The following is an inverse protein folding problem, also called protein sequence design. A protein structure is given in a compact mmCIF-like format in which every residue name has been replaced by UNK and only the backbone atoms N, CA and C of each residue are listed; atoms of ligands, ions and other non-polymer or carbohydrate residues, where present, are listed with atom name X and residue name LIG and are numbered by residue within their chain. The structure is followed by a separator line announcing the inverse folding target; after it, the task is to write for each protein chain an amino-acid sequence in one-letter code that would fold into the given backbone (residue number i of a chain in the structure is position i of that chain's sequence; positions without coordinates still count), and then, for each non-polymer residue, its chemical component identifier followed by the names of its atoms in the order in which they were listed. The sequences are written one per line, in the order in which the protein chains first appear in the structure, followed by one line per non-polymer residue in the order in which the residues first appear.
data_IF_310694036738
#
_entry.id   IF_310694036738
#
_cell.length_a   1.000
_cell.length_b   1.000
_cell.length_c   1.000
_cell.angle_alpha   90.00
_cell.angle_beta   90.00
_cell.angle_gamma   90.00
#
_symmetry.space_group_name_H-M   'P 1'
#
loop_
_entity.id
_entity.type
_entity.pdbx_description
1 polymer ?
#
# COMPACT_ATOMS: atom_id res chain seq x y z
N UNK A 1 -13.24 -13.42 -4.23
CA UNK A 1 -12.28 -12.89 -4.66
C UNK A 1 -11.12 -13.87 -4.41
N UNK A 2 -9.59 -14.18 -5.49
CA UNK A 2 -8.57 -14.77 -5.21
C UNK A 2 -8.24 -13.92 -4.02
N UNK A 3 -7.26 -14.64 -2.86
CA UNK A 3 -6.68 -14.62 -1.75
C UNK A 3 -5.56 -13.38 -2.06
N UNK A 4 -4.99 -12.33 -2.10
CA UNK A 4 -3.98 -11.82 -2.37
C UNK A 4 -3.23 -11.74 -1.63
N UNK A 5 -1.99 -12.65 -2.17
CA UNK A 5 -0.73 -13.59 -0.85
C UNK A 5 0.28 -12.07 -1.54
N UNK A 6 0.05 -11.13 -0.15
CA UNK A 6 1.16 -9.90 -0.37
C UNK A 6 2.34 -10.48 0.13
N UNK A 7 2.81 -11.42 0.50
CA UNK A 7 4.07 -11.74 0.93
C UNK A 7 4.55 -12.37 -0.37
N UNK A 8 3.89 -12.89 -1.31
CA UNK A 8 4.49 -13.04 -2.98
C UNK A 8 4.26 -11.24 -3.52
N UNK A 9 3.35 -10.88 -3.42
CA UNK A 9 3.40 -9.29 -3.96
C UNK A 9 4.56 -8.98 -3.85
N UNK A 10 5.16 -8.53 -2.50
CA UNK A 10 6.19 -7.82 -1.83
C UNK A 10 7.42 -8.33 -2.38
N UNK A 11 8.04 -9.43 -2.37
CA UNK A 11 8.87 -10.39 -2.27
C UNK A 11 9.57 -9.60 -3.65
N UNK A 12 10.84 -9.20 -3.43
CA UNK A 12 11.95 -8.91 -4.22
C UNK A 12 11.22 -7.51 -5.20
N UNK A 13 10.19 -7.07 -4.55
CA UNK A 13 9.29 -5.97 -5.37
C UNK A 13 9.66 -4.98 -4.77
N UNK A 14 9.66 -3.51 -5.47
CA UNK A 14 10.26 -2.11 -5.23
C UNK A 14 8.66 -1.91 -5.94
N UNK A 15 8.40 -0.70 -4.15
CA UNK A 15 7.06 0.16 -4.27
C UNK A 15 7.32 1.48 -5.09
N UNK A 16 6.98 1.95 -6.30
CA UNK A 16 7.01 3.20 -6.34
C UNK A 16 6.04 4.19 -6.03
N UNK A 17 6.35 5.74 -5.77
CA UNK A 17 5.42 6.86 -5.49
C UNK A 17 4.82 7.00 -6.98
N UNK A 18 3.57 7.40 -6.83
CA UNK A 18 1.80 7.62 -7.73
C UNK A 18 2.03 8.75 -7.35
N UNK A 19 1.32 9.58 -6.01
CA UNK A 19 0.57 10.61 -6.08
C UNK A 19 0.62 10.83 -4.27
N UNK A 20 0.56 11.64 -4.45
CA UNK A 20 0.02 12.66 -2.98
C UNK A 20 -1.32 13.37 -3.22
N UNK A 21 -2.28 12.71 -2.69
CA UNK A 21 -3.97 13.83 -2.65
C UNK A 21 -4.82 13.00 -1.27
N UNK A 22 -5.48 13.99 -0.98
CA UNK A 22 -6.25 13.86 0.29
C UNK A 22 -5.82 13.16 1.58
N UNK A 23 -4.19 13.73 1.76
CA UNK A 23 -3.53 13.15 3.11
C UNK A 23 -2.92 11.92 3.22
N UNK A 24 -2.93 11.14 1.73
CA UNK A 24 -2.80 9.74 1.27
C UNK A 24 -1.40 10.06 0.13
N UNK A 25 -0.46 9.30 0.46
CA UNK A 25 0.77 8.87 -0.28
C UNK A 25 0.84 7.58 -1.06
N UNK A 26 0.13 7.67 -2.15
CA UNK A 26 -0.15 6.19 -3.04
C UNK A 26 1.10 5.44 -3.73
N UNK A 27 1.08 4.49 -3.32
CA UNK A 27 2.53 4.30 -3.58
C UNK A 27 1.83 2.47 -4.14
N UNK A 28 2.56 1.96 -5.46
CA UNK A 28 2.44 1.03 -6.46
C UNK A 28 3.30 -0.19 -6.23
N UNK A 29 3.13 -1.18 -6.10
CA UNK A 29 3.50 -2.66 -6.62
C UNK A 29 2.92 -3.47 -7.68
N UNK A 30 3.91 -3.92 -8.80
CA UNK A 30 3.27 -4.29 -9.73
C UNK A 30 1.97 -3.48 -9.97
N UNK A 31 0.36 -4.40 -10.18
CA UNK A 31 -0.92 -3.63 -10.28
C UNK A 31 -1.58 -3.29 -9.19
N UNK A 32 -1.01 -3.28 -7.86
CA UNK A 32 -1.53 -2.84 -6.60
C UNK A 32 -1.15 -1.73 -6.22
N UNK A 33 -2.18 -1.09 -6.28
CA UNK A 33 -1.90 0.50 -5.42
C UNK A 33 -2.69 0.72 -3.93
N UNK A 34 -2.03 1.36 -3.23
CA UNK A 34 -2.39 1.47 -1.87
C UNK A 34 -2.06 3.39 -0.58
N UNK A 35 -2.49 3.30 0.18
CA UNK A 35 -2.52 4.38 0.47
C UNK A 35 -1.85 4.63 2.15
N UNK A 36 -1.03 5.48 2.07
CA UNK A 36 -0.36 5.57 3.12
C UNK A 36 -0.54 7.07 3.86
N UNK A 37 -1.44 7.19 5.05
CA UNK A 37 -2.00 8.00 5.60
C UNK A 37 -0.42 8.76 6.00
N UNK A 38 -0.44 10.16 5.77
CA UNK A 38 0.58 11.30 6.01
C UNK A 38 0.94 11.56 7.86
N UNK A 39 -0.02 10.93 8.62
CA UNK A 39 0.00 10.92 9.92
C UNK A 39 1.23 9.72 10.54
N UNK A 40 1.23 9.02 9.90
CA UNK A 40 1.56 7.34 9.90
C UNK A 40 3.39 7.62 9.38
N UNK A 41 3.96 8.90 8.65
CA UNK A 41 5.27 9.19 8.12
C UNK A 41 5.73 10.25 9.01
N UNK A 42 5.90 10.29 10.20
CA UNK A 42 6.52 11.57 10.63
C UNK A 42 8.01 11.07 10.86
N UNK A 43 8.56 12.11 10.47
CA UNK A 43 10.47 11.58 10.48
C UNK A 43 11.00 10.75 9.11
N UNK A 44 9.93 10.47 8.53
CA UNK A 44 10.28 9.93 7.14
C UNK A 44 10.41 10.67 5.85
N UNK A 45 11.25 10.18 4.51
CA UNK A 45 11.61 10.38 4.20
C UNK A 45 10.97 10.02 2.41
N UNK A 46 10.08 10.84 1.87
CA UNK A 46 9.31 10.00 0.87
C UNK A 46 10.16 9.85 -0.57
N UNK A 47 10.85 8.25 -0.80
CA UNK A 47 11.45 8.31 -1.49
C UNK A 47 10.74 7.66 -2.81
N UNK A 48 11.16 8.04 -4.29
CA UNK A 48 10.43 7.58 -5.87
C UNK A 48 10.05 5.88 -5.35
N UNK A 49 11.13 4.83 -4.54
CA UNK A 49 11.41 4.04 -5.18
C UNK A 49 11.28 3.53 -3.23
N UNK A 50 10.97 2.42 -2.82
CA UNK A 50 10.36 1.95 -1.39
C UNK A 50 10.68 0.08 -1.77
N UNK A 51 11.39 -0.68 -0.84
CA UNK A 51 10.90 -1.80 -0.60
C UNK A 51 10.09 -1.79 0.07
N UNK A 52 9.39 -3.12 -1.10
CA UNK A 52 7.90 -3.58 -1.15
C UNK A 52 7.13 -4.10 0.26
N UNK A 53 8.36 -4.76 0.91
CA UNK A 53 8.72 -5.05 2.50
C UNK A 53 8.43 -4.15 3.52
N UNK A 54 9.23 -2.79 3.17
CA UNK A 54 8.80 -1.66 4.14
C UNK A 54 7.31 -0.96 4.17
N UNK A 55 6.48 -1.19 2.96
CA UNK A 55 5.32 -0.69 3.17
C UNK A 55 3.96 -2.03 3.12
N UNK A 56 4.65 -3.29 3.67
CA UNK A 56 3.24 -4.72 3.62
C UNK A 56 2.56 -4.24 4.77
N UNK A 57 2.77 -3.71 5.77
CA UNK A 57 1.85 -2.89 6.80
C UNK A 57 0.75 -2.05 6.21
N UNK A 58 0.69 -1.13 5.49
CA UNK A 58 -0.40 -0.21 4.46
C UNK A 58 -1.50 -1.26 3.59
N UNK A 59 -0.11 -1.90 3.13
CA UNK A 59 -1.05 -3.03 2.35
C UNK A 59 -2.37 -3.94 2.55
N UNK A 60 -1.96 -4.55 3.61
CA UNK A 60 -2.58 -4.97 5.17
C UNK A 60 -3.97 -4.68 4.74
N UNK A 61 -3.74 -3.47 5.85
CA UNK A 61 -4.64 -2.40 5.95
C UNK A 61 -5.37 -2.09 4.73
N UNK A 62 -5.05 -2.09 3.52
CA UNK A 62 -6.00 -1.62 2.43
C UNK A 62 -6.64 -3.08 1.88
N UNK A 63 -6.14 -3.80 2.02
CA UNK A 63 -7.07 -5.21 2.06
C UNK A 63 -7.71 -5.44 2.61
N UNK A 64 -7.88 -5.50 3.84
CA UNK A 64 -8.93 -5.89 5.12
C UNK A 64 -9.69 -4.59 4.80
N UNK A 65 -9.99 -2.86 4.76
CA UNK A 65 -10.69 -2.41 4.24
C UNK A 65 -11.37 -2.46 2.87
N UNK A 66 -10.80 -2.80 1.87
CA UNK A 66 -11.54 -3.22 0.47
C UNK A 66 -12.86 -4.85 0.83
N UNK A 67 -12.11 -5.64 1.46
CA UNK A 67 -12.90 -6.69 2.07
C UNK A 67 -13.90 -6.13 3.11
N UNK A 68 -13.49 -5.46 4.01
CA UNK A 68 -15.28 -5.03 4.93
C UNK A 68 -15.97 -4.14 3.75
N UNK A 69 -15.41 -3.08 2.74
CA UNK A 69 -16.58 -2.73 2.19
C UNK A 69 -17.17 -3.33 0.83
N UNK A 70 -16.54 -4.29 0.55
CA UNK A 70 -17.08 -5.55 0.08
C UNK A 70 -18.28 -6.15 0.29
N UNK A 71 -19.15 -5.99 2.06
CA UNK A 71 -19.41 -6.86 2.60
C UNK A 71 -21.23 -6.28 2.61
N UNK A 72 -20.85 -4.82 2.39
CA UNK A 72 -22.38 -3.81 2.77
C UNK A 72 -23.30 -3.94 1.39
N UNK A 73 -22.76 -4.88 0.22
CA UNK A 73 -23.43 -4.77 -0.87
C UNK A 73 -24.32 -5.79 -1.10
#
# INVERSE_FOLDING_TARGET
MKEVNIKELVKGTTATFQRYTDGKLWYKVNDFEFPIPIEDTKGAVFNAEEKGMTLMRWMRKHIELMKSEGEDE
#
